data_IF_773506971247
#
_entry.id   IF_773506971247
#
_cell.length_a   1.000
_cell.length_b   1.000
_cell.length_c   1.000
_cell.angle_alpha   90.00
_cell.angle_beta   90.00
_cell.angle_gamma   90.00
#
_symmetry.space_group_name_H-M   'P 1'
#
loop_
_entity.id
_entity.type
_entity.pdbx_description
1 polymer ?
#
# COMPACT_ATOMS: atom_id res chain seq x y z
N UNK A 1 49.22 46.35 27.88
CA UNK A 1 49.17 45.41 27.63
C UNK A 1 48.69 44.81 27.01
N UNK A 2 48.73 44.27 25.81
CA UNK A 2 48.61 43.69 24.25
C UNK A 2 47.75 42.53 24.85
N UNK A 3 46.69 41.79 24.02
CA UNK A 3 46.36 41.37 23.05
C UNK A 3 44.82 41.01 23.45
N UNK A 4 43.98 40.93 22.33
CA UNK A 4 42.95 40.19 22.11
C UNK A 4 43.05 39.01 21.02
N UNK A 5 42.20 38.22 20.79
CA UNK A 5 41.42 37.02 19.63
C UNK A 5 40.73 36.07 20.44
N UNK A 6 40.09 34.96 19.94
CA UNK A 6 39.54 35.11 18.34
C UNK A 6 38.33 34.18 18.60
N UNK A 7 37.10 34.12 18.10
CA UNK A 7 36.59 33.19 17.51
C UNK A 7 36.79 31.58 17.37
N UNK A 8 36.07 30.83 18.20
CA UNK A 8 36.09 29.42 17.51
C UNK A 8 35.08 28.77 17.55
N UNK A 9 34.23 28.75 16.39
CA UNK A 9 33.31 27.93 15.58
C UNK A 9 33.82 26.32 16.17
N UNK A 10 33.07 25.59 16.77
CA UNK A 10 32.56 24.53 16.70
C UNK A 10 31.74 23.25 16.46
N UNK A 11 31.15 23.68 15.71
CA UNK A 11 30.16 22.86 15.01
C UNK A 11 30.65 21.08 14.85
N UNK A 12 30.91 20.53 16.05
CA UNK A 12 30.69 19.41 16.10
C UNK A 12 29.73 18.34 15.39
N UNK A 13 30.00 18.33 14.10
CA UNK A 13 29.13 17.37 12.97
C UNK A 13 28.73 16.18 13.66
N UNK A 14 27.31 15.84 14.43
CA UNK A 14 27.53 14.61 15.24
C UNK A 14 27.48 13.37 13.79
N UNK A 15 28.31 13.09 13.55
CA UNK A 15 28.19 12.02 12.81
C UNK A 15 27.48 11.01 13.86
N UNK A 16 26.61 10.15 13.67
CA UNK A 16 25.67 9.09 13.73
C UNK A 16 25.98 7.51 13.26
N UNK A 17 26.53 6.71 13.21
CA UNK A 17 27.18 5.89 12.65
C UNK A 17 26.14 4.59 13.32
N UNK A 18 24.75 4.59 12.95
CA UNK A 18 23.81 3.28 13.47
C UNK A 18 22.65 3.67 12.60
N UNK A 19 22.24 4.48 11.63
CA UNK A 19 21.32 4.24 10.61
C UNK A 19 21.60 3.54 9.81
N UNK A 20 22.44 3.35 9.33
CA UNK A 20 23.61 2.83 7.97
C UNK A 20 23.64 1.11 8.22
N UNK A 21 23.80 0.48 9.33
CA UNK A 21 23.93 -0.50 10.03
C UNK A 21 22.54 -1.42 10.09
N UNK A 22 21.35 -0.28 10.27
CA UNK A 22 19.81 -1.21 9.98
C UNK A 22 19.76 -1.14 8.86
N UNK A 23 19.74 0.26 7.81
CA UNK A 23 19.51 0.05 6.57
C UNK A 23 20.10 -0.84 5.29
N UNK A 24 21.29 -1.19 5.82
CA UNK A 24 21.98 -2.59 5.23
C UNK A 24 21.21 -3.51 5.93
N UNK A 25 20.99 -3.88 6.92
CA UNK A 25 20.68 -4.70 7.33
C UNK A 25 19.08 -5.46 6.37
N UNK A 26 18.65 -4.20 5.77
CA UNK A 26 17.31 -4.15 5.51
C UNK A 26 17.24 -4.45 3.87
N UNK A 27 18.46 -3.80 3.35
CA UNK A 27 18.68 -3.60 2.08
C UNK A 27 19.21 -4.81 2.05
N UNK A 28 19.91 -6.38 2.29
CA UNK A 28 20.60 -7.69 2.44
C UNK A 28 18.96 -8.61 2.67
N UNK A 29 17.94 -8.29 3.69
CA UNK A 29 16.71 -8.53 3.71
C UNK A 29 16.06 -8.65 2.95
N UNK A 30 15.80 -7.52 2.28
CA UNK A 30 14.80 -7.27 0.52
C UNK A 30 15.31 -7.65 -0.21
N UNK A 31 16.87 -7.77 -0.23
CA UNK A 31 17.45 -7.91 -1.95
C UNK A 31 17.44 -9.75 -1.75
N UNK A 32 17.99 -10.44 -0.56
CA UNK A 32 17.78 -11.92 -0.29
C UNK A 32 16.15 -12.29 -0.39
N UNK A 33 15.09 -11.96 -0.15
CA UNK A 33 13.65 -11.86 -0.60
C UNK A 33 13.62 -11.75 -2.18
N UNK A 34 13.67 -10.52 -2.76
CA UNK A 34 13.64 -10.45 -4.29
C UNK A 34 14.36 -11.11 -5.11
N UNK A 35 15.97 -11.87 -4.63
CA UNK A 35 16.50 -12.60 -5.20
C UNK A 35 16.22 -14.13 -5.33
N UNK A 36 15.60 -14.69 -4.04
CA UNK A 36 15.44 -15.42 -3.65
C UNK A 36 14.08 -16.21 -3.99
N UNK A 37 12.58 -15.13 -4.28
CA UNK A 37 11.69 -15.75 -4.80
C UNK A 37 11.80 -15.83 -6.79
N UNK A 38 11.81 -17.50 -6.90
CA UNK A 38 11.64 -17.76 -8.38
C UNK A 38 10.36 -16.90 -8.54
N UNK A 39 10.24 -15.52 -9.71
CA UNK A 39 9.45 -14.81 -10.01
C UNK A 39 8.67 -16.07 -11.03
N UNK A 40 9.62 -16.36 -12.08
CA UNK A 40 8.67 -17.09 -13.47
C UNK A 40 7.96 -18.61 -12.44
N UNK A 41 8.64 -19.15 -11.36
CA UNK A 41 7.67 -20.53 -10.58
C UNK A 41 6.20 -19.92 -10.09
N UNK A 42 6.47 -18.62 -9.44
CA UNK A 42 4.97 -17.90 -8.86
C UNK A 42 4.61 -17.69 -10.05
N UNK A 43 4.61 -16.94 -11.15
CA UNK A 43 3.81 -17.11 -12.51
C UNK A 43 3.01 -18.28 -13.11
N UNK A 44 4.04 -19.36 -13.05
CA UNK A 44 3.43 -20.59 -13.29
C UNK A 44 2.53 -21.57 -12.45
N UNK A 45 2.86 -20.98 -11.01
CA UNK A 45 1.86 -21.73 -10.57
C UNK A 45 0.49 -21.08 -9.98
N UNK A 46 0.37 -19.65 -10.23
CA UNK A 46 -0.98 -18.72 -10.31
C UNK A 46 -1.57 -19.33 -11.50
N UNK A 47 -0.92 -19.41 -12.94
CA UNK A 47 -1.20 -19.99 -14.06
C UNK A 47 -1.80 -21.32 -13.84
N UNK A 48 -1.03 -21.89 -12.91
CA UNK A 48 -1.95 -23.42 -13.02
C UNK A 48 -3.12 -23.43 -11.84
N UNK A 49 -3.00 -22.64 -10.62
CA UNK A 49 -4.26 -22.75 -9.97
C UNK A 49 -5.19 -22.18 -10.99
N UNK A 50 -5.04 -21.15 -11.56
CA UNK A 50 -6.24 -20.84 -12.46
C UNK A 50 -7.14 -21.40 -13.49
N UNK A 51 -6.06 -22.24 -13.88
CA UNK A 51 -7.20 -23.20 -14.54
C UNK A 51 -7.88 -24.86 -13.68
N UNK A 52 -7.68 -24.48 -12.48
CA UNK A 52 -8.66 -25.60 -11.98
C UNK A 52 -9.90 -24.92 -11.24
N UNK A 53 -10.19 -23.87 -11.20
CA UNK A 53 -11.29 -22.63 -11.26
C UNK A 53 -12.13 -22.99 -12.39
N UNK A 54 -13.44 -22.97 -12.22
CA UNK A 54 -14.64 -23.45 -13.46
C UNK A 54 -15.07 -22.01 -13.53
N UNK A 55 -15.63 -21.58 -14.90
CA UNK A 55 -16.00 -20.34 -15.30
C UNK A 55 -17.01 -19.67 -13.75
N UNK A 56 -17.94 -19.67 -13.33
CA UNK A 56 -18.65 -19.54 -12.28
C UNK A 56 -18.37 -18.90 -10.83
N UNK A 57 -17.49 -20.12 -10.72
CA UNK A 57 -16.53 -19.51 -9.30
C UNK A 57 -15.36 -18.83 -9.19
N UNK A 58 -14.76 -18.60 -10.42
CA UNK A 58 -13.76 -17.21 -10.69
C UNK A 58 -14.33 -15.92 -11.03
N UNK A 59 -15.61 -16.19 -11.23
CA UNK A 59 -16.65 -14.66 -11.41
C UNK A 59 -17.06 -14.73 -9.74
N UNK A 60 -17.72 -15.20 -8.58
CA UNK A 60 -17.76 -15.30 -7.14
C UNK A 60 -16.29 -14.92 -6.96
N UNK A 61 -15.33 -15.93 -6.84
CA UNK A 61 -13.82 -15.23 -6.29
C UNK A 61 -13.82 -14.32 -6.91
N UNK A 62 -13.83 -13.30 -7.66
CA UNK A 62 -13.50 -11.76 -8.48
C UNK A 62 -14.45 -11.25 -7.41
N UNK A 63 -15.83 -11.34 -7.58
CA UNK A 63 -16.27 -10.20 -6.90
C UNK A 63 -16.16 -10.35 -5.23
N UNK A 64 -16.28 -11.58 -4.42
CA UNK A 64 -15.88 -11.63 -3.11
C UNK A 64 -14.67 -10.97 -2.95
N UNK A 65 -13.35 -11.21 -3.86
CA UNK A 65 -12.56 -10.13 -3.35
C UNK A 65 -12.60 -8.70 -3.66
N UNK A 66 -12.96 -8.14 -4.78
CA UNK A 66 -13.18 -6.74 -5.09
C UNK A 66 -14.74 -5.88 -3.70
N UNK A 67 -15.40 -6.58 -3.28
CA UNK A 67 -16.23 -6.98 -1.72
C UNK A 67 -15.26 -6.40 -0.76
N UNK A 68 -14.19 -7.59 -0.45
CA UNK A 68 -13.40 -7.03 0.54
C UNK A 68 -12.59 -5.97 0.42
N UNK A 69 -11.91 -5.65 -0.88
CA UNK A 69 -10.81 -4.55 -1.05
C UNK A 69 -12.17 -3.45 -0.86
N UNK A 70 -12.97 -3.67 -1.59
CA UNK A 70 -13.83 -1.99 -1.29
C UNK A 70 -13.87 -1.73 0.52
N UNK A 71 -14.18 -2.91 0.86
CA UNK A 71 -15.08 -2.65 2.56
C UNK A 71 -13.70 -2.21 2.98
N UNK A 72 -12.07 -2.27 2.62
CA UNK A 72 -11.49 -1.65 3.32
C UNK A 72 -10.62 -0.61 3.13
N UNK A 73 -11.07 -0.27 1.73
CA UNK A 73 -10.61 1.52 1.23
C UNK A 73 -11.85 2.18 1.87
N UNK A 74 -12.86 2.00 2.09
CA UNK A 74 -13.82 3.03 2.41
C UNK A 74 -13.97 2.87 3.68
N UNK A 75 -13.42 2.21 4.72
CA UNK A 75 -12.99 2.11 5.68
C UNK A 75 -11.92 2.73 6.48
N UNK A 76 -11.15 2.39 5.38
CA UNK A 76 -9.97 3.55 5.65
C UNK A 76 -9.67 4.28 4.97
N UNK A 77 -10.71 5.32 3.74
CA UNK A 77 -10.98 6.22 3.73
C UNK A 77 -11.87 6.95 4.77
N UNK A 78 -12.89 6.82 5.46
CA UNK A 78 -13.62 7.35 6.32
C UNK A 78 -12.92 7.29 7.76
N UNK A 79 -12.06 6.28 8.38
CA UNK A 79 -10.75 7.00 9.66
C UNK A 79 -9.67 7.91 9.43
N UNK A 80 -9.97 7.94 7.84
CA UNK A 80 -8.75 9.43 7.37
C UNK A 80 -9.61 10.35 7.23
N UNK A 81 -10.80 10.55 6.98
CA UNK A 81 -12.07 11.43 6.82
C UNK A 81 -11.94 12.44 8.60
N UNK A 82 -12.73 11.21 9.68
CA UNK A 82 -12.75 11.45 10.94
C UNK A 82 -11.68 11.81 11.35
N UNK A 83 -10.51 11.54 11.60
CA UNK A 83 -9.08 11.70 12.11
C UNK A 83 -8.30 12.21 11.45
N UNK A 84 -8.34 13.39 10.30
CA UNK A 84 -7.78 13.84 9.40
C UNK A 84 -6.49 14.71 9.80
N UNK A 85 -6.90 15.68 10.82
CA UNK A 85 -5.71 15.95 12.01
C UNK A 85 -4.60 14.93 12.41
N UNK A 86 -5.14 14.28 12.39
CA UNK A 86 -3.58 12.55 12.89
C UNK A 86 -3.23 12.27 11.62
N UNK A 87 -3.86 11.79 10.91
CA UNK A 87 -3.40 11.57 9.34
C UNK A 87 -2.60 12.54 9.19
N UNK A 88 -2.95 13.43 8.83
CA UNK A 88 -1.94 15.38 8.33
C UNK A 88 -1.09 15.25 9.38
N UNK A 89 -0.84 15.19 10.57
CA UNK A 89 0.77 15.06 11.75
C UNK A 89 1.35 13.68 11.42
N UNK A 90 0.96 12.72 10.88
CA UNK A 90 1.42 11.37 10.59
C UNK A 90 2.34 11.98 9.18
N UNK A 91 1.49 12.01 8.21
CA UNK A 91 2.54 12.49 6.97
C UNK A 91 3.44 13.69 7.09
N UNK A 92 3.66 14.75 8.29
CA UNK A 92 4.18 15.89 8.11
C UNK A 92 5.32 15.21 9.27
N UNK A 93 5.61 14.06 9.38
CA UNK A 93 7.01 13.33 10.26
C UNK A 93 8.01 12.98 9.08
N UNK A 94 7.53 12.26 7.96
CA UNK A 94 8.35 11.97 6.65
C UNK A 94 9.26 13.00 6.41
N UNK A 95 10.27 13.52 6.56
CA UNK A 95 10.53 14.29 5.82
C UNK A 95 10.35 14.82 4.39
N UNK A 96 10.33 13.91 3.28
CA UNK A 96 10.44 14.52 1.84
C UNK A 96 9.00 14.43 1.77
N UNK A 97 8.07 14.06 2.34
CA UNK A 97 6.57 14.40 2.37
C UNK A 97 5.88 15.81 2.85
N UNK A 98 6.84 16.30 4.06
CA UNK A 98 6.32 16.88 5.05
C UNK A 98 5.90 18.10 4.68
N UNK A 99 6.13 18.80 3.82
CA UNK A 99 5.31 20.04 3.29
C UNK A 99 4.11 19.36 2.18
N UNK A 100 4.20 18.43 1.99
CA UNK A 100 2.87 18.51 0.70
C UNK A 100 1.56 17.46 1.82
N UNK A 101 1.91 17.37 3.20
CA UNK A 101 1.15 16.53 3.67
C UNK A 101 -0.14 16.72 3.98
N UNK A 102 -0.88 18.29 3.79
CA UNK A 102 -2.00 18.80 3.86
C UNK A 102 -2.80 18.48 2.59
N UNK A 103 -2.28 17.99 1.59
CA UNK A 103 -2.29 18.02 -0.18
C UNK A 103 -2.79 16.29 0.11
N UNK A 104 -1.94 15.70 0.48
CA UNK A 104 -1.96 14.32 0.17
C UNK A 104 -3.11 14.27 1.38
N UNK A 105 -3.18 14.39 2.44
CA UNK A 105 -4.25 14.16 3.73
C UNK A 105 -5.54 14.19 2.85
N UNK A 106 -5.73 15.20 1.72
CA UNK A 106 -7.10 14.65 1.48
C UNK A 106 -6.89 14.13 0.11
N UNK A 107 -5.82 13.77 -0.91
CA UNK A 107 -6.33 13.83 -1.98
C UNK A 107 -6.23 11.78 -1.70
N UNK A 108 -5.13 10.98 -0.12
CA UNK A 108 -5.37 9.68 -0.32
C UNK A 108 -6.64 9.24 -0.02
N UNK A 109 -7.56 9.96 1.09
CA UNK A 109 -8.88 9.27 1.15
C UNK A 109 -9.99 9.54 0.00
N UNK A 110 -9.67 10.82 -1.18
CA UNK A 110 -10.60 10.22 -2.27
C UNK A 110 -9.74 9.31 -2.91
N UNK A 111 -8.82 9.25 -2.96
CA UNK A 111 -8.47 8.15 -4.26
C UNK A 111 -8.78 6.57 -3.71
N UNK A 112 -9.00 6.37 -2.27
CA UNK A 112 -9.22 5.48 -1.81
C UNK A 112 -10.98 5.48 -1.85
N UNK A 113 -11.68 6.16 -1.55
CA UNK A 113 -12.97 6.29 -1.91
C UNK A 113 -13.40 5.79 -3.68
N UNK A 114 -12.57 6.79 -4.42
CA UNK A 114 -12.67 6.78 -5.76
C UNK A 114 -12.11 5.01 -6.38
N UNK A 115 -11.49 4.72 -5.43
CA UNK A 115 -11.05 3.14 -6.20
C UNK A 115 -11.71 2.06 -5.72
N UNK A 116 -12.58 2.53 -4.30
CA UNK A 116 -13.72 1.27 -3.96
C UNK A 116 -14.90 1.56 -5.20
N UNK A 117 -15.05 2.85 -5.46
CA UNK A 117 -16.10 3.08 -6.56
C UNK A 117 -16.03 2.14 -7.84
N UNK A 118 -14.73 2.41 -8.25
CA UNK A 118 -14.48 1.51 -9.14
C UNK A 118 -14.62 0.12 -9.23
N UNK A 119 -14.12 -0.64 -8.12
CA UNK A 119 -14.47 -2.49 -7.41
C UNK A 119 -15.70 -2.77 -7.81
N UNK A 120 -16.92 -1.78 -7.35
CA UNK A 120 -17.98 -2.06 -7.21
C UNK A 120 -18.94 -1.99 -9.10
N UNK A 121 -18.56 -1.39 -9.44
CA UNK A 121 -19.42 -0.97 -10.85
C UNK A 121 -18.46 -2.05 -12.06
N UNK A 122 -19.36 -3.34 -12.14
CA UNK A 122 -18.23 -4.06 -13.50
C UNK A 122 -17.76 -4.17 -13.95
N UNK A 123 -17.97 -3.05 -15.31
CA UNK A 123 -17.00 -2.63 -16.55
C UNK A 123 -15.89 -2.07 -15.92
N UNK A 124 -15.62 -1.79 -14.76
CA UNK A 124 -14.54 -0.89 -14.23
C UNK A 124 -14.01 -1.49 -13.08
N UNK A 125 -14.39 -2.79 -12.66
CA UNK A 125 -13.84 -3.48 -11.80
C UNK A 125 -12.52 -4.05 -11.67
N UNK A 126 -11.83 -4.05 -12.84
CA UNK A 126 -10.59 -4.40 -13.24
C UNK A 126 -9.84 -3.27 -12.85
N UNK A 127 -10.01 -1.89 -13.75
CA UNK A 127 -9.23 -0.80 -13.04
C UNK A 127 -9.83 -0.43 -11.31
N UNK A 128 -10.29 -0.78 -11.01
CA UNK A 128 -10.55 -1.14 -9.42
C UNK A 128 -9.55 -1.66 -8.92
N UNK A 129 -10.02 -2.53 -9.30
CA UNK A 129 -8.56 -3.87 -9.19
C UNK A 129 -6.57 -3.35 -9.64
N UNK A 130 -6.49 -2.78 -10.19
CA UNK A 130 -5.19 -1.76 -10.76
C UNK A 130 -5.01 -0.70 -9.70
N UNK A 131 -5.92 0.21 -9.39
CA UNK A 131 -5.86 1.37 -8.79
C UNK A 131 -5.68 0.58 -7.03
N UNK A 132 -6.28 -0.24 -6.94
CA UNK A 132 -6.25 -1.26 -5.30
C UNK A 132 -4.80 -1.71 -5.23
N UNK A 133 -4.15 -2.02 -6.41
CA UNK A 133 -2.86 -2.78 -6.01
C UNK A 133 -1.94 -1.90 -5.56
N UNK A 134 -2.06 -0.61 -7.30
CA UNK A 134 -1.11 0.35 -6.70
C UNK A 134 -0.95 1.32 -5.61
N UNK A 135 -1.90 1.46 -4.87
CA UNK A 135 -2.46 2.48 -3.44
C UNK A 135 -1.89 1.47 -2.56
N UNK A 136 -2.10 0.28 -2.91
CA UNK A 136 -1.51 -0.57 -1.57
C UNK A 136 -0.22 -0.36 -1.29
N UNK A 137 0.45 -0.78 -3.04
CA UNK A 137 2.31 -0.90 -2.69
C UNK A 137 2.55 0.55 -2.27
N UNK A 138 1.48 1.59 -2.34
CA UNK A 138 2.08 3.16 -2.19
C UNK A 138 2.30 3.01 -0.61
N UNK A 139 1.40 2.49 0.08
CA UNK A 139 0.78 2.67 1.19
C UNK A 139 1.95 1.67 1.90
N UNK A 140 2.37 0.54 1.38
CA UNK A 140 3.54 -0.15 1.55
C UNK A 140 4.75 0.61 1.68
N UNK A 141 5.19 1.03 0.85
CA UNK A 141 5.93 2.15 0.85
C UNK A 141 6.31 2.95 1.61
N UNK A 142 4.89 3.71 1.78
CA UNK A 142 4.89 4.97 3.05
C UNK A 142 4.96 4.21 4.38
N UNK A 143 4.80 3.49 4.59
CA UNK A 143 4.85 2.54 6.24
C UNK A 143 6.42 2.43 6.48
N UNK A 144 7.25 1.67 5.02
CA UNK A 144 8.37 1.28 5.11
C UNK A 144 9.25 2.87 5.33
N UNK A 145 8.76 3.75 4.53
CA UNK A 145 9.53 5.17 4.49
C UNK A 145 9.77 5.39 5.97
N UNK A 146 8.35 5.41 6.79
CA UNK A 146 8.11 6.17 8.62
C UNK A 146 8.82 5.51 9.24
N UNK A 147 9.14 3.48 9.23
CA UNK A 147 9.86 2.77 9.64
C UNK A 147 11.51 3.64 10.54
N UNK A 148 12.35 3.92 8.82
CA UNK A 148 13.11 3.97 8.35
C UNK A 148 13.64 5.60 8.60
N UNK A 149 13.01 6.53 8.11
CA UNK A 149 13.19 8.26 8.37
C UNK A 149 12.47 8.71 9.38
N UNK A 150 11.39 8.36 9.87
CA UNK A 150 11.00 9.35 11.07
C UNK A 150 11.60 9.26 12.56
N UNK A 151 11.96 10.20 12.76
CA UNK A 151 12.89 10.49 13.59
C UNK A 151 12.82 9.93 15.05
N UNK A 152 11.51 9.95 15.04
CA UNK A 152 10.41 9.04 16.57
C UNK A 152 9.29 8.75 16.12
N UNK A 153 8.88 6.63 15.81
CA UNK A 153 7.85 6.66 15.56
C UNK A 153 6.62 7.26 16.42
N UNK A 154 5.61 7.41 15.65
CA UNK A 154 4.57 8.01 16.67
C UNK A 154 4.22 6.76 17.44
N UNK A 155 4.52 7.01 18.74
CA UNK A 155 3.25 6.25 19.67
C UNK A 155 1.83 6.61 19.89
N UNK A 156 1.34 5.58 19.84
CA UNK A 156 -0.51 5.52 19.55
C UNK A 156 -1.11 6.24 18.86
N UNK A 157 -0.50 7.37 17.96
CA UNK A 157 -1.62 8.26 17.42
C UNK A 157 -2.86 7.77 16.55
N UNK A 158 -1.99 6.97 15.48
CA UNK A 158 -2.81 6.97 14.28
C UNK A 158 -3.94 5.80 14.28
N UNK A 159 -5.32 6.27 14.09
CA UNK A 159 -6.27 5.34 14.48
C UNK A 159 -6.73 4.25 13.87
N UNK A 160 -6.18 3.98 12.70
CA UNK A 160 -5.97 2.47 11.56
C UNK A 160 -4.91 1.96 11.75
N UNK A 161 -3.53 2.51 12.81
CA UNK A 161 -2.28 1.90 13.26
C UNK A 161 -2.53 1.01 14.88
N UNK A 162 -3.29 1.59 16.05
CA UNK A 162 -2.84 1.47 16.79
C UNK A 162 -3.27 -0.07 17.20
N UNK A 163 -3.96 -0.96 16.57
CA UNK A 163 -4.62 -2.21 16.93
C UNK A 163 -3.25 -3.48 16.50
N UNK A 164 -2.37 -2.81 15.23
CA UNK A 164 -1.51 -3.93 15.12
C UNK A 164 0.05 -3.51 14.74
N UNK A 165 1.11 -4.48 14.89
CA UNK A 165 2.44 -3.85 14.77
C UNK A 165 3.16 -3.61 13.79
N UNK A 166 3.52 -2.73 13.49
CA UNK A 166 4.38 -2.52 12.28
C UNK A 166 4.33 -3.33 11.10
N UNK A 167 4.81 -4.60 11.94
CA UNK A 167 4.73 -6.10 10.79
C UNK A 167 4.01 -6.44 10.69
N UNK A 168 2.69 -6.44 11.14
CA UNK A 168 1.46 -7.01 10.96
C UNK A 168 0.82 -5.93 9.90
N UNK A 169 1.26 -4.70 9.57
CA UNK A 169 0.86 -3.77 8.55
C UNK A 169 1.62 -4.07 7.14
N UNK A 170 2.64 -4.22 7.17
CA UNK A 170 3.42 -4.79 6.09
C UNK A 170 2.62 -5.97 5.92
N UNK A 171 2.38 -6.86 6.90
CA UNK A 171 1.86 -8.20 6.20
C UNK A 171 0.42 -8.26 5.58
N UNK A 172 -0.59 -7.51 6.03
CA UNK A 172 -1.85 -7.05 5.75
C UNK A 172 -1.86 -6.25 4.57
N UNK A 173 -0.94 -5.75 4.28
CA UNK A 173 -1.24 -4.90 2.78
C UNK A 173 -0.28 -5.85 2.08
N UNK A 174 0.60 -6.74 2.15
CA UNK A 174 1.47 -7.62 1.26
C UNK A 174 0.08 -9.13 0.85
N UNK A 175 -0.97 -9.14 1.98
CA UNK A 175 -1.97 -10.28 1.96
C UNK A 175 -2.99 -9.54 0.51
N UNK A 176 -3.35 -8.24 1.35
CA UNK A 176 -4.40 -7.65 0.08
C UNK A 176 -3.82 -7.39 -1.14
N UNK A 177 -2.42 -6.87 -1.27
CA UNK A 177 -1.81 -6.89 -2.52
C UNK A 177 -2.27 -8.16 -3.63
N UNK A 178 -1.63 -9.21 -2.64
CA UNK A 178 -1.64 -10.91 -3.28
C UNK A 178 -3.28 -11.34 -3.77
N UNK A 179 -4.06 -10.65 -3.20
CA UNK A 179 -5.31 -11.18 -3.36
C UNK A 179 -5.99 -10.40 -4.43
N UNK A 180 -5.45 -8.82 -4.47
CA UNK A 180 -5.74 -8.02 -6.02
C UNK A 180 -5.62 -8.89 -6.87
N UNK A 181 -4.49 -9.08 -7.03
CA UNK A 181 -2.98 -9.33 -8.24
C UNK A 181 -3.71 -11.02 -8.51
N UNK A 182 -3.73 -11.98 -7.21
CA UNK A 182 -4.85 -13.17 -7.94
C UNK A 182 -6.03 -12.95 -8.34
N UNK A 183 -6.86 -12.28 -8.14
CA UNK A 183 -8.02 -11.25 -8.65
C UNK A 183 -7.96 -11.45 -10.01
N UNK A 184 -6.70 -10.50 -10.56
CA UNK A 184 -6.20 -9.95 -11.63
C UNK A 184 -6.18 -10.96 -12.48
N UNK A 185 -5.48 -12.12 -12.79
CA UNK A 185 -4.85 -12.74 -13.13
C UNK A 185 -6.02 -13.97 -13.32
N UNK A 186 -7.07 -14.21 -12.76
CA UNK A 186 -8.40 -15.10 -12.96
C UNK A 186 -9.24 -14.19 -13.59
N UNK A 187 -9.51 -13.13 -13.41
CA UNK A 187 -10.31 -12.40 -14.13
C UNK A 187 -9.80 -11.91 -15.81
N UNK A 188 -8.65 -12.06 -16.06
CA UNK A 188 -7.82 -11.92 -17.43
C UNK A 188 -9.03 -13.52 -18.37
N UNK A 189 -9.81 -14.07 -17.69
CA UNK A 189 -10.33 -14.91 -18.53
C UNK A 189 -11.73 -15.02 -18.89
N UNK A 190 -12.43 -13.85 -18.45
CA UNK A 190 -13.92 -13.53 -18.59
C UNK A 190 -14.39 -12.14 -19.13
N UNK A 191 -13.79 -11.61 -20.43
CA UNK A 191 -13.94 -10.71 -21.02
C UNK A 191 -15.17 -11.28 -21.80
N UNK A 192 -16.18 -12.10 -21.39
CA UNK A 192 -17.86 -12.29 -22.39
C UNK A 192 -19.13 -11.76 -21.04
N UNK A 193 -18.38 -10.26 -20.93
CA UNK A 193 -20.10 -9.87 -20.52
C UNK A 193 -21.16 -10.50 -21.27
N UNK A 194 -21.97 -11.08 -20.83
CA UNK A 194 -23.44 -11.33 -21.71
C UNK A 194 -23.92 -10.54 -22.49
N UNK A 195 -23.10 -10.93 -23.41
CA UNK A 195 -24.11 -9.93 -24.89
C UNK A 195 -25.36 -10.90 -25.24
N UNK A 196 -25.67 -11.60 -24.53
CA UNK A 196 -26.46 -12.77 -25.40
C UNK A 196 -28.02 -13.23 -24.29
N UNK A 197 -28.03 -12.51 -23.11
CA UNK A 197 -29.84 -12.62 -22.38
C UNK A 197 -30.54 -11.85 -23.94
N UNK A 198 -30.25 -10.56 -24.57
CA UNK A 198 -31.19 -9.57 -25.23
C UNK A 198 -31.36 -10.27 -26.69
N UNK A 199 -30.85 -11.65 -26.69
CA UNK A 199 -31.45 -12.49 -28.10
C UNK A 199 -32.41 -13.77 -28.04
N UNK A 200 -32.34 -14.25 -26.76
CA UNK A 200 -33.33 -14.92 -26.41
C UNK A 200 -34.53 -14.78 -26.28
N UNK A 201 -34.92 -13.41 -26.09
CA UNK A 201 -36.39 -13.11 -26.52
C UNK A 201 -36.54 -11.88 -27.16
N UNK A 202 -36.22 -12.26 -28.93
CA UNK A 202 -36.23 -11.82 -29.91
C UNK A 202 -36.75 -13.02 -30.46
#
# INVERSE_FOLDING_TARGET
MMKPKESHDKKHALFRPGADSKLHFFEKSIYIIMYHIPIHKIHLLTVRISRLFTGKVKEYTVFVICMLCMVLFMGSAADKITDHDTFQKGLARVPFISSYAPVIAWAVPALEAAVAILLIVPPTSRWGLFGFTGLMIIFTVYILSMMLLAEKLPCNCNLLLSKMSWGGHLLFNAGFTGLALFALSISKMNIHFKENEHEQLR
#
